data_IF_748014517532
#
_entry.id   IF_748014517532
#
_cell.length_a   1.000
_cell.length_b   1.000
_cell.length_c   1.000
_cell.angle_alpha   90.00
_cell.angle_beta   90.00
_cell.angle_gamma   90.00
#
_symmetry.space_group_name_H-M   'P 1'
#
loop_
_entity.id
_entity.type
_entity.pdbx_description
1 polymer ?
#
# COMPACT_ATOMS: atom_id res chain seq x y z
N UNK A 1 23.69 -7.09 -8.08
CA UNK A 1 22.33 -6.84 -8.70
C UNK A 1 22.45 -5.04 -8.20
N UNK A 2 21.79 -4.25 -8.54
CA UNK A 2 21.48 -2.57 -8.61
C UNK A 2 20.01 -2.68 -7.52
N UNK A 3 19.13 -3.84 -7.83
CA UNK A 3 18.16 -3.63 -7.38
C UNK A 3 17.59 -5.38 -7.13
N UNK A 4 17.02 -5.86 -5.96
CA UNK A 4 16.48 -6.69 -5.69
C UNK A 4 14.93 -6.62 -5.84
N UNK A 5 14.73 -7.33 -6.38
CA UNK A 5 12.64 -7.45 -5.80
C UNK A 5 12.56 -8.65 -5.12
N UNK A 6 12.17 -9.29 -3.87
CA UNK A 6 11.77 -9.69 -3.25
C UNK A 6 10.24 -10.18 -3.28
N UNK A 7 9.64 -10.94 -4.29
CA UNK A 7 8.25 -11.32 -4.12
C UNK A 7 8.01 -12.16 -2.49
N UNK A 8 7.27 -11.67 -1.31
CA UNK A 8 7.03 -12.35 -0.31
C UNK A 8 6.79 -11.68 1.02
N UNK A 9 6.16 -12.15 2.34
CA UNK A 9 5.53 -10.92 3.12
C UNK A 9 6.49 -10.82 4.01
N UNK A 10 6.10 -9.79 5.08
CA UNK A 10 6.83 -8.91 5.63
C UNK A 10 8.17 -9.73 6.68
N UNK A 11 7.55 -11.21 7.18
CA UNK A 11 8.58 -11.73 8.09
C UNK A 11 9.77 -12.07 7.42
N UNK A 12 9.87 -13.19 5.95
CA UNK A 12 10.32 -13.24 4.84
C UNK A 12 11.41 -11.97 4.44
N UNK A 13 10.89 -11.22 4.22
CA UNK A 13 11.05 -9.60 3.89
C UNK A 13 12.20 -9.00 4.68
N UNK A 14 11.73 -9.08 6.37
CA UNK A 14 12.73 -8.73 7.78
C UNK A 14 13.86 -9.71 7.26
N UNK A 15 13.47 -10.93 7.11
CA UNK A 15 15.07 -11.60 7.09
C UNK A 15 15.95 -11.47 6.49
N UNK A 16 15.44 -11.45 4.85
CA UNK A 16 16.11 -10.71 4.09
C UNK A 16 17.02 -9.57 4.14
N UNK A 17 16.44 -8.72 4.33
CA UNK A 17 16.35 -7.11 4.87
C UNK A 17 17.70 -7.52 5.89
N UNK A 18 17.57 -8.06 6.91
CA UNK A 18 18.68 -8.11 7.69
C UNK A 18 19.50 -8.85 7.86
N UNK A 19 19.30 -9.89 7.59
CA UNK A 19 20.65 -10.73 6.55
C UNK A 19 21.70 -9.49 5.25
N UNK A 20 21.22 -9.40 4.22
CA UNK A 20 21.44 -8.06 3.44
C UNK A 20 22.31 -6.83 4.36
N UNK A 21 21.70 -6.31 5.31
CA UNK A 21 22.49 -5.73 6.16
C UNK A 21 23.99 -5.88 6.78
N UNK A 22 23.51 -7.24 7.39
CA UNK A 22 24.43 -8.24 8.13
C UNK A 22 25.84 -8.22 6.80
N UNK A 23 25.03 -8.56 5.46
CA UNK A 23 26.14 -9.07 4.90
C UNK A 23 27.01 -8.07 3.69
N UNK A 24 26.30 -6.60 4.38
CA UNK A 24 26.71 -5.21 3.69
C UNK A 24 26.19 -5.55 2.13
N UNK A 25 25.31 -6.06 1.80
CA UNK A 25 24.94 -5.95 0.34
C UNK A 25 24.33 -4.51 -0.21
N UNK A 26 24.92 -3.80 -1.05
CA UNK A 26 24.38 -2.75 -1.69
C UNK A 26 23.40 -3.22 -2.61
N UNK A 27 22.79 -2.88 -2.62
CA UNK A 27 21.34 -2.92 -3.64
C UNK A 27 20.03 -2.11 -2.97
N UNK A 28 19.42 -1.97 -3.97
CA UNK A 28 17.80 -1.50 -3.79
C UNK A 28 16.48 -2.52 -3.20
N UNK A 29 16.53 -2.66 -2.52
CA UNK A 29 15.42 -3.72 -2.19
C UNK A 29 13.95 -2.69 -2.08
N UNK A 30 13.28 -3.94 -3.14
CA UNK A 30 11.49 -3.88 -3.45
C UNK A 30 10.77 -5.08 -2.94
N UNK A 31 10.18 -4.99 -2.53
CA UNK A 31 8.66 -5.77 -2.19
C UNK A 31 7.12 -5.08 -2.87
N UNK A 32 6.30 -5.96 -2.59
CA UNK A 32 4.54 -5.79 -2.88
C UNK A 32 4.41 -5.30 -1.57
N UNK A 33 2.67 -5.74 -1.71
CA UNK A 33 2.17 -5.40 -0.52
C UNK A 33 2.27 -5.75 0.57
N UNK A 34 2.58 -7.06 0.32
CA UNK A 34 2.84 -8.37 1.57
C UNK A 34 4.20 -7.65 2.53
N UNK A 35 5.18 -6.32 2.09
CA UNK A 35 6.04 -5.89 2.93
C UNK A 35 5.50 -4.77 3.63
N UNK A 36 4.40 -3.94 3.53
CA UNK A 36 3.89 -2.95 4.43
C UNK A 36 4.23 -3.12 5.93
N UNK A 37 4.58 -3.80 6.43
CA UNK A 37 5.00 -4.34 7.79
C UNK A 37 6.60 -3.67 8.60
N UNK A 38 7.36 -3.88 7.27
CA UNK A 38 8.40 -4.22 7.34
C UNK A 38 8.80 -2.96 7.94
N UNK A 39 8.46 -1.49 8.38
CA UNK A 39 8.35 -0.31 9.06
C UNK A 39 8.37 -0.66 10.53
N UNK A 40 8.39 -1.62 11.05
CA UNK A 40 8.84 -2.18 12.21
C UNK A 40 9.70 -2.06 12.54
N UNK A 41 10.69 -2.81 11.50
CA UNK A 41 12.24 -2.83 11.47
C UNK A 41 12.99 -1.80 11.19
N UNK A 42 12.86 -0.29 11.56
CA UNK A 42 13.65 0.74 10.51
C UNK A 42 15.07 0.36 10.56
N UNK A 43 16.18 -0.14 11.28
CA UNK A 43 17.29 -0.58 10.89
C UNK A 43 17.55 -1.48 9.80
N UNK A 44 16.63 -2.37 9.51
CA UNK A 44 17.08 -3.33 8.24
C UNK A 44 15.93 -2.78 7.42
N UNK A 45 15.02 -2.12 7.32
CA UNK A 45 13.91 -1.67 6.30
C UNK A 45 14.51 -0.11 5.89
N UNK A 46 14.60 0.48 6.24
CA UNK A 46 15.25 1.83 5.76
C UNK A 46 15.43 1.94 4.48
N UNK A 47 15.34 2.86 3.53
CA UNK A 47 15.24 2.67 1.77
C UNK A 47 14.58 2.03 1.34
N UNK A 48 14.37 0.84 1.98
CA UNK A 48 13.34 -0.23 0.82
C UNK A 48 12.82 0.04 0.66
N UNK A 49 12.13 -0.20 -0.75
CA UNK A 49 10.79 0.32 -1.27
C UNK A 49 9.63 -0.38 -1.49
N UNK A 50 8.44 -0.25 -1.08
CA UNK A 50 7.27 -1.51 -0.95
C UNK A 50 6.25 -0.83 -1.81
N UNK A 51 5.64 -1.95 -2.55
CA UNK A 51 4.09 -1.47 -3.05
C UNK A 51 2.88 -1.64 -2.38
N UNK A 52 2.10 -0.33 -2.61
CA UNK A 52 0.99 -0.19 -1.79
C UNK A 52 -0.56 0.44 -2.49
N UNK A 53 -1.54 0.00 -1.95
CA UNK A 53 -2.00 0.45 -2.91
C UNK A 53 -3.06 2.13 -1.96
N UNK A 54 -2.59 2.19 -1.16
CA UNK A 54 -2.92 3.35 -0.23
C UNK A 54 -1.81 4.39 0.26
N UNK A 55 -2.14 5.58 -0.04
CA UNK A 55 -1.13 6.44 0.66
C UNK A 55 -2.09 7.73 1.81
N UNK A 56 -1.81 7.24 3.05
CA UNK A 56 -2.96 7.67 4.15
C UNK A 56 -2.16 9.40 3.92
N UNK A 57 -0.66 9.79 3.32
CA UNK A 57 -0.89 11.24 3.55
C UNK A 57 -1.34 11.88 1.98
N UNK A 58 -2.37 10.83 0.97
CA UNK A 58 -3.12 11.25 0.46
C UNK A 58 -3.93 12.31 0.41
N UNK A 59 -4.03 13.62 -0.96
CA UNK A 59 -4.51 14.83 -0.79
C UNK A 59 -6.12 14.90 -1.12
N UNK A 60 -6.62 14.02 -1.45
CA UNK A 60 -7.87 13.70 -1.81
C UNK A 60 -8.69 13.58 0.04
N UNK A 61 -9.93 14.91 -0.37
CA UNK A 61 -10.56 14.77 0.71
C UNK A 61 -10.92 13.50 1.24
N UNK A 62 -12.05 12.45 0.60
CA UNK A 62 -12.13 11.18 1.30
C UNK A 62 -10.38 10.26 1.94
N UNK A 63 -9.80 10.67 1.69
CA UNK A 63 -8.60 9.97 2.17
C UNK A 63 -7.97 10.86 3.67
N UNK A 64 -8.36 11.95 3.46
CA UNK A 64 -7.82 12.71 4.94
C UNK A 64 -8.81 12.05 5.59
N UNK A 65 -10.38 12.40 5.20
CA UNK A 65 -11.62 11.68 6.34
C UNK A 65 -11.25 10.60 7.07
N UNK A 66 -11.03 9.57 5.71
CA UNK A 66 -10.83 7.86 6.40
C UNK A 66 -9.58 8.26 7.69
N UNK A 67 -8.41 8.85 6.81
CA UNK A 67 -7.11 8.85 7.91
C UNK A 67 -7.35 9.39 9.26
N UNK A 68 -8.05 10.16 9.12
CA UNK A 68 -8.51 11.18 10.31
C UNK A 68 -9.45 10.43 11.28
N UNK A 69 -11.03 10.45 10.45
CA UNK A 69 -11.63 9.30 11.57
C UNK A 69 -10.88 7.90 12.51
N UNK A 70 -10.21 7.02 11.36
CA UNK A 70 -9.26 5.56 11.94
C UNK A 70 -8.42 6.34 12.72
N UNK A 71 -7.40 7.26 12.46
CA UNK A 71 -6.78 7.82 14.03
C UNK A 71 -7.31 8.32 15.01
N UNK A 72 -8.04 8.99 14.82
CA UNK A 72 -8.79 9.25 16.06
C UNK A 72 -9.75 8.39 16.91
N UNK A 73 -10.14 6.88 16.03
CA UNK A 73 -10.13 5.75 16.65
C UNK A 73 -9.29 5.00 17.67
N UNK A 74 -8.24 4.47 16.68
CA UNK A 74 -7.24 3.60 16.84
C UNK A 74 -6.43 4.29 17.30
N UNK A 75 -5.73 5.56 17.27
CA UNK A 75 -4.84 5.76 17.85
C UNK A 75 -3.43 5.47 16.68
N UNK A 76 -3.54 4.89 15.75
CA UNK A 76 -2.61 4.87 15.15
C UNK A 76 -2.73 4.79 13.24
N UNK A 77 -2.23 5.27 12.64
CA UNK A 77 -2.55 5.63 10.61
C UNK A 77 -2.99 4.15 10.36
N UNK A 78 -3.87 4.82 9.44
CA UNK A 78 -4.37 3.08 8.51
C UNK A 78 -3.13 2.79 7.99
N UNK A 79 -2.80 1.60 7.57
CA UNK A 79 -2.55 1.15 6.46
C UNK A 79 -3.28 0.74 5.18
N UNK A 80 -2.70 0.25 4.15
CA UNK A 80 -3.36 -0.37 3.43
C UNK A 80 -4.55 -1.46 2.95
N UNK A 81 -3.97 -2.42 3.96
CA UNK A 81 -5.30 -3.40 4.78
C UNK A 81 -6.39 -2.37 5.15
N UNK A 82 -6.39 -1.85 5.87
CA UNK A 82 -7.48 -0.95 6.79
C UNK A 82 -8.24 -0.24 5.86
N UNK A 83 -7.68 0.32 5.13
CA UNK A 83 -8.09 1.19 3.63
C UNK A 83 -8.42 0.17 2.56
N UNK A 84 -8.33 -1.24 2.32
CA UNK A 84 -8.90 -1.95 1.29
C UNK A 84 -10.16 -2.39 2.35
N UNK A 85 -9.63 -2.66 3.38
CA UNK A 85 -10.92 -3.42 4.48
C UNK A 85 -12.46 -2.24 4.20
N UNK A 86 -11.89 -1.30 4.52
CA UNK A 86 -12.70 0.03 4.55
C UNK A 86 -13.88 0.26 3.55
N UNK A 87 -13.17 -0.27 2.18
CA UNK A 87 -14.13 0.07 0.73
C UNK A 87 -14.31 -1.28 0.54
N UNK A 88 -13.94 -2.48 1.09
CA UNK A 88 -14.86 -3.62 0.54
C UNK A 88 -15.92 -3.59 1.56
N UNK A 89 -16.10 -3.16 2.86
CA UNK A 89 -17.10 -3.38 3.83
C UNK A 89 -17.92 -1.99 3.16
N UNK A 90 -17.62 -0.76 2.49
CA UNK A 90 -18.56 0.29 2.35
C UNK A 90 -19.47 -0.52 1.12
N UNK A 91 -18.53 -0.82 -0.09
CA UNK A 91 -18.86 -1.68 -1.32
C UNK A 91 -20.52 -2.49 -1.23
N UNK A 92 -19.84 -3.42 -0.13
CA UNK A 92 -20.67 -4.50 0.24
C UNK A 92 -22.34 -3.96 0.83
N UNK A 93 -22.02 -2.59 1.89
CA UNK A 93 -23.29 -2.22 2.11
C UNK A 93 -23.93 -1.58 1.63
N UNK A 94 -23.25 -0.64 0.22
CA UNK A 94 -24.13 0.16 -0.54
C UNK A 94 -24.46 -1.00 -1.73
N UNK A 95 -24.05 -2.22 -1.85
CA UNK A 95 -24.85 -2.69 -2.69
C UNK A 95 -26.12 -3.72 -1.79
N UNK A 96 -26.11 -4.03 -0.64
CA UNK A 96 -27.22 -4.58 0.26
C UNK A 96 -28.05 -3.60 0.27
N UNK A 97 -27.91 -2.37 0.30
CA UNK A 97 -29.02 -0.92 0.30
C UNK A 97 -29.34 -0.62 -1.12
N UNK A 98 -28.75 -0.77 -2.82
CA UNK A 98 -29.26 -0.53 -3.45
C UNK A 98 -29.87 -2.34 -3.85
N UNK A 99 -29.77 -3.44 -3.50
CA UNK A 99 -30.11 -4.79 -4.36
C UNK A 99 -30.66 -5.84 -3.42
N UNK A 100 -30.64 -5.00 -1.76
CA UNK A 100 -31.01 -6.39 -0.71
C UNK A 100 -29.94 -7.26 -0.70
N UNK A 101 -30.09 -7.91 0.94
CA UNK A 101 -29.89 -8.85 1.27
C UNK A 101 -29.45 -10.21 0.87
N UNK A 102 -29.47 -10.47 -0.73
CA UNK A 102 -29.11 -11.67 -1.22
C UNK A 102 -28.06 -11.55 -2.03
N UNK A 103 -27.14 -12.82 -2.04
CA UNK A 103 -25.60 -12.99 -3.08
C UNK A 103 -26.10 -12.41 -3.91
N UNK A 104 -27.07 -12.65 -4.88
CA UNK A 104 -27.35 -12.56 -6.06
C UNK A 104 -27.45 -10.85 -6.26
N UNK A 105 -28.10 -10.39 -5.44
CA UNK A 105 -28.27 -8.96 -5.33
C UNK A 105 -26.74 -7.94 -5.43
N UNK A 106 -25.82 -8.42 -4.41
CA UNK A 106 -24.86 -7.88 -4.57
C UNK A 106 -23.92 -8.15 -5.04
N UNK A 107 -23.72 -9.72 -5.94
CA UNK A 107 -22.79 -9.87 -7.18
C UNK A 107 -23.15 -8.92 -8.70
N UNK A 108 -24.64 -8.90 -8.17
CA UNK A 108 -25.39 -7.68 -9.97
C UNK A 108 -24.68 -6.47 -9.36
N UNK A 109 -24.92 -6.15 -8.23
CA UNK A 109 -24.25 -4.76 -8.30
C UNK A 109 -22.83 -4.33 -8.62
N UNK A 110 -22.42 -5.39 -8.08
CA UNK A 110 -20.58 -5.01 -8.23
C UNK A 110 -20.40 -5.09 -9.73
N UNK A 111 -20.68 -6.60 -10.39
CA UNK A 111 -20.98 -6.34 -11.62
C UNK A 111 -21.56 -5.31 -12.80
N UNK A 112 -22.65 -4.18 -11.72
CA UNK A 112 -22.85 -3.19 -12.70
C UNK A 112 -21.97 -1.96 -12.18
N UNK A 113 -20.78 -2.14 -11.84
CA UNK A 113 -19.55 -0.97 -11.57
C UNK A 113 -18.92 -1.26 -13.01
N UNK A 114 -18.83 0.43 -13.80
CA UNK A 114 -17.89 0.71 -14.83
C UNK A 114 -17.15 1.55 -14.82
N UNK A 115 -15.95 1.52 -15.58
CA UNK A 115 -15.54 2.76 -15.22
C UNK A 115 -15.76 4.52 -15.46
N UNK A 116 -16.82 4.20 -15.86
CA UNK A 116 -17.89 5.37 -15.85
C UNK A 116 -18.13 5.88 -15.16
N UNK A 117 -18.74 4.81 -14.26
CA UNK A 117 -19.66 4.85 -12.82
C UNK A 117 -19.03 3.72 -11.80
N UNK A 118 -17.71 3.89 -11.43
CA UNK A 118 -17.06 2.95 -10.51
C UNK A 118 -17.58 3.46 -9.13
N UNK A 119 -17.28 2.89 -8.00
CA UNK A 119 -17.47 3.09 -6.73
C UNK A 119 -16.58 3.96 -6.29
N UNK A 120 -16.23 4.90 -5.27
CA UNK A 120 -15.55 5.62 -5.12
C UNK A 120 -15.03 5.46 -3.88
N UNK A 121 -13.97 4.91 -3.60
CA UNK A 121 -13.15 4.23 -2.75
C UNK A 121 -11.87 5.06 -1.89
N UNK A 122 -11.29 5.05 -0.80
CA UNK A 122 -10.61 5.78 -0.25
C UNK A 122 -9.09 4.99 -1.15
N UNK A 123 -8.98 3.93 -1.76
CA UNK A 123 -8.01 3.18 -2.04
C UNK A 123 -8.10 3.42 -3.55
N UNK A 124 -8.88 4.65 -4.45
CA UNK A 124 -9.59 5.30 -5.56
C UNK A 124 -10.65 4.56 -6.29
N UNK A 125 -10.34 4.97 -7.59
CA UNK A 125 -12.19 4.13 -8.47
C UNK A 125 -12.03 2.40 -8.31
N UNK A 126 -13.19 2.04 -8.46
CA UNK A 126 -13.37 0.39 -8.20
C UNK A 126 -14.41 -0.25 -9.06
N UNK A 127 -13.89 -0.49 -9.93
CA UNK A 127 -15.20 -1.59 -10.62
C UNK A 127 -14.73 -3.02 -11.14
N UNK A 128 -15.47 -3.68 -11.51
CA UNK A 128 -14.59 -5.07 -12.30
C UNK A 128 -14.44 -5.80 -13.06
N UNK A 129 -13.69 -6.13 -13.42
CA UNK A 129 -13.80 -6.46 -15.48
C UNK A 129 -14.50 -8.24 -15.07
N UNK A 130 -14.85 -8.72 -16.04
CA UNK A 130 -15.57 -9.46 -16.64
C UNK A 130 -15.26 -11.48 -15.83
N UNK A 131 -13.88 -10.94 -15.21
CA UNK A 131 -13.42 -12.41 -14.19
C UNK A 131 -13.51 -12.11 -12.50
N UNK A 132 -14.06 -11.07 -12.32
CA UNK A 132 -14.68 -10.35 -11.17
C UNK A 132 -13.18 -10.04 -10.28
N UNK A 133 -12.39 -9.53 -11.39
CA UNK A 133 -11.02 -8.83 -10.35
C UNK A 133 -11.09 -6.92 -10.20
N UNK A 134 -11.05 -6.66 -9.03
CA UNK A 134 -11.24 -5.17 -9.13
C UNK A 134 -10.16 -4.25 -9.97
N UNK A 135 -10.69 -3.57 -10.93
CA UNK A 135 -10.29 -2.68 -11.40
C UNK A 135 -9.94 -1.06 -11.07
N UNK A 136 -8.84 -0.07 -11.30
CA UNK A 136 -9.04 0.85 -11.06
C UNK A 136 -8.57 1.67 -10.10
N UNK A 137 -8.15 0.98 -8.67
CA UNK A 137 -7.98 1.16 -7.59
C UNK A 137 -6.11 1.70 -8.25
N UNK A 138 -5.69 2.68 -7.06
CA UNK A 138 -4.17 3.34 -7.37
C UNK A 138 -3.06 2.05 -6.74
N UNK A 139 -2.17 2.31 -7.28
CA UNK A 139 -0.60 1.08 -6.76
C UNK A 139 0.18 2.48 -6.62
N UNK A 140 1.09 2.61 -5.47
CA UNK A 140 1.98 3.58 -5.07
C UNK A 140 3.25 2.65 -5.16
N UNK A 141 4.39 3.37 -5.37
CA UNK A 141 5.39 2.57 -4.84
C UNK A 141 5.97 3.71 -3.79
N UNK A 142 6.23 3.26 -2.57
CA UNK A 142 6.74 4.34 -1.29
C UNK A 142 7.93 3.61 -1.16
N UNK A 143 8.50 4.68 -0.15
CA UNK A 143 10.10 4.42 0.11
C UNK A 143 10.09 4.38 1.76
N UNK A 144 10.38 3.08 2.83
CA UNK A 144 10.50 3.42 4.25
C UNK A 144 11.81 4.47 4.62
N UNK A 145 11.26 5.38 4.78
CA UNK A 145 11.67 6.20 5.64
C UNK A 145 11.73 6.39 6.96
N UNK A 146 12.27 6.37 8.04
CA UNK A 146 12.43 6.70 9.68
C UNK A 146 10.96 6.14 10.21
N UNK A 147 10.92 4.56 9.40
CA UNK A 147 9.92 3.80 10.13
C UNK A 147 8.50 4.60 9.36
N UNK A 148 8.18 4.69 8.58
CA UNK A 148 7.05 4.97 7.76
C UNK A 148 7.46 4.82 5.98
N UNK A 149 6.10 4.69 5.53
CA UNK A 149 6.37 5.26 4.13
C UNK A 149 5.45 6.50 3.42
N UNK A 150 6.57 6.69 2.63
CA UNK A 150 6.64 7.74 2.15
C UNK A 150 6.54 7.54 0.87
N UNK A 151 5.60 7.72 -0.04
CA UNK A 151 5.29 7.74 -1.07
C UNK A 151 5.94 9.34 -2.44
N UNK A 152 7.05 8.42 -2.92
CA UNK A 152 7.43 9.68 -3.84
C UNK A 152 6.07 10.53 -4.31
N UNK A 153 6.09 11.96 -3.97
CA UNK A 153 4.87 12.65 -5.19
C UNK A 153 5.59 12.86 -6.60
N UNK A 154 4.30 12.05 -7.60
CA UNK A 154 5.03 12.48 -9.06
C UNK A 154 5.78 13.76 -9.16
N UNK A 155 6.69 13.62 -9.99
CA UNK A 155 7.58 14.75 -10.57
C UNK A 155 8.64 15.39 -8.95
N UNK A 156 9.81 14.69 -9.24
CA UNK A 156 10.92 15.50 -8.12
C UNK A 156 11.84 13.78 -9.00
N UNK A 157 12.44 14.47 -9.33
CA UNK A 157 14.12 13.95 -10.07
C UNK A 157 15.13 14.14 -8.84
N UNK A 158 14.83 13.70 -7.82
CA UNK A 158 15.57 13.39 -6.69
C UNK A 158 15.71 11.85 -7.10
N UNK A 159 17.51 11.52 -7.39
CA UNK A 159 18.19 9.84 -8.04
C UNK A 159 18.35 9.65 -6.14
N UNK A 160 17.71 8.48 -6.11
CA UNK A 160 17.82 7.85 -4.55
C UNK A 160 19.32 7.84 -4.74
N UNK A 161 19.42 8.30 -2.50
CA UNK A 161 20.74 8.39 -2.51
C UNK A 161 21.27 7.60 -1.85
N UNK A 162 22.07 6.83 -2.67
CA UNK A 162 22.87 5.46 -2.01
C UNK A 162 23.63 6.04 -1.05
N UNK A 163 23.30 5.61 0.27
CA UNK A 163 23.91 5.98 1.46
C UNK A 163 25.23 4.85 1.52
N UNK A 164 26.18 5.35 1.01
CA UNK A 164 27.74 4.76 0.83
C UNK A 164 27.68 4.61 2.46
N UNK A 165 28.35 3.85 3.16
CA UNK A 165 28.72 3.71 4.19
C UNK A 165 30.43 3.83 4.33
N UNK A 166 30.53 4.47 5.71
CA UNK A 166 31.53 4.98 5.56
C UNK A 166 32.75 3.72 5.95
N UNK A 167 33.70 3.46 4.54
CA UNK A 167 34.61 2.68 5.04
C UNK A 167 35.67 3.19 5.87
N UNK A 168 35.52 3.07 7.26
CA UNK A 168 36.90 3.43 7.95
C UNK A 168 37.79 2.42 8.19
N UNK A 169 38.20 2.32 7.72
CA UNK A 169 39.86 1.48 7.59
C UNK A 169 40.54 2.05 8.87
N UNK A 170 40.73 1.15 9.75
CA UNK A 170 41.94 0.61 10.49
C UNK A 170 42.41 -0.47 11.06
#
# INVERSE_FOLDING_TARGET
PGIVFVAGREESALRILREARRQGVQAIFLGGDGWQGIVSDTAAANGAYVGTSFNAAGRKPAVQRFTKAFQDKYQTKPDAFAALAYDATRLVAEAIAQKGRSRSGVREHLASLTPAEPFQGVTGPIHFNASGDPIGMGFHVAQVVDGSLVSGGGNSRSRPTVIAAASEHR
#
